data_IF_038080025399
#
_entry.id   IF_038080025399
#
_cell.length_a   1.000
_cell.length_b   1.000
_cell.length_c   1.000
_cell.angle_alpha   90.00
_cell.angle_beta   90.00
_cell.angle_gamma   90.00
#
_symmetry.space_group_name_H-M   'P 1'
#
loop_
_entity.id
_entity.type
_entity.pdbx_description
1 polymer ?
#
# COMPACT_ATOMS: atom_id res chain seq x y z
N UNK A 1 -14.72 18.93 -1.93
CA UNK A 1 -13.44 18.22 -2.31
C UNK A 1 -13.64 16.89 -2.44
N UNK A 2 -13.84 16.37 -3.32
CA UNK A 2 -14.04 14.98 -3.44
C UNK A 2 -12.38 13.87 -2.85
N UNK A 3 -12.93 13.03 -2.28
CA UNK A 3 -11.93 11.97 -1.80
C UNK A 3 -10.80 11.45 -2.99
N UNK A 4 -11.48 11.37 -4.17
CA UNK A 4 -10.88 10.97 -5.80
C UNK A 4 -9.25 12.19 -5.66
N UNK A 5 -9.62 13.18 -5.55
CA UNK A 5 -8.37 14.15 -6.31
C UNK A 5 -7.43 14.11 -5.10
N UNK A 6 -7.56 13.90 -3.65
CA UNK A 6 -6.78 13.80 -2.86
C UNK A 6 -5.56 12.65 -2.99
N UNK A 7 -6.52 11.63 -3.83
CA UNK A 7 -5.41 10.33 -3.46
C UNK A 7 -5.02 10.22 -5.01
N UNK A 8 -5.54 11.19 -5.81
CA UNK A 8 -4.44 11.21 -7.43
C UNK A 8 -3.46 11.74 -6.89
N UNK A 9 -3.38 13.09 -6.31
CA UNK A 9 -2.20 13.94 -6.05
C UNK A 9 -1.27 13.09 -5.11
N UNK A 10 -1.84 12.05 -4.15
CA UNK A 10 -0.86 11.34 -3.23
C UNK A 10 -0.01 10.16 -4.21
N UNK A 11 -0.76 9.60 -5.51
CA UNK A 11 -0.01 9.13 -6.71
C UNK A 11 0.70 9.41 -7.53
N UNK A 12 0.73 11.14 -7.43
CA UNK A 12 1.35 11.68 -8.13
C UNK A 12 3.55 11.87 -7.38
N UNK A 13 2.73 12.10 -6.64
CA UNK A 13 4.19 12.04 -5.54
C UNK A 13 4.59 11.02 -5.44
N UNK A 14 4.19 10.10 -5.59
CA UNK A 14 4.58 8.66 -5.17
C UNK A 14 5.68 8.11 -6.13
N UNK A 15 4.73 8.43 -7.38
CA UNK A 15 6.07 8.52 -9.03
C UNK A 15 6.99 8.93 -9.20
N UNK A 16 6.75 10.20 -8.17
CA UNK A 16 8.55 10.80 -8.15
C UNK A 16 9.18 9.92 -6.98
N UNK A 17 9.00 10.05 -6.40
CA UNK A 17 10.05 9.48 -5.29
C UNK A 17 10.23 7.65 -5.37
N UNK A 18 9.31 7.03 -6.34
CA UNK A 18 9.61 5.76 -6.13
C UNK A 18 10.03 5.09 -7.63
N UNK A 19 10.93 4.21 -7.96
CA UNK A 19 11.16 3.87 -9.59
C UNK A 19 9.91 2.83 -9.47
N UNK A 20 10.53 2.57 -11.37
CA UNK A 20 9.05 1.99 -11.37
C UNK A 20 9.21 -0.03 -11.33
N UNK A 21 8.42 -0.61 -11.18
CA UNK A 21 8.63 -1.86 -10.31
C UNK A 21 8.14 -2.19 -8.98
N UNK A 22 8.66 -2.96 -7.69
CA UNK A 22 8.12 -3.58 -6.80
C UNK A 22 9.17 -2.44 -5.83
N UNK A 23 8.90 -1.40 -4.90
CA UNK A 23 9.51 -1.53 -3.37
C UNK A 23 8.22 -1.51 -2.09
N UNK A 24 9.61 -2.17 -1.44
CA UNK A 24 8.99 -2.70 -0.74
C UNK A 24 9.50 -1.53 1.02
N UNK A 25 8.45 -1.68 2.09
CA UNK A 25 9.30 -0.76 3.19
C UNK A 25 8.56 -1.43 4.45
N UNK A 26 9.18 -1.65 5.26
CA UNK A 26 8.82 -1.94 6.64
C UNK A 26 9.27 -1.17 7.87
N UNK A 27 7.95 -0.50 8.51
CA UNK A 27 8.23 0.36 9.45
C UNK A 27 7.53 0.14 11.27
N UNK A 28 7.64 0.37 12.00
CA UNK A 28 7.13 0.41 13.09
C UNK A 28 6.55 1.68 13.17
N UNK A 29 4.89 1.60 13.77
CA UNK A 29 4.48 2.96 14.52
C UNK A 29 3.25 3.01 15.02
N UNK A 30 3.24 3.37 16.31
CA UNK A 30 2.28 3.20 17.28
C UNK A 30 1.57 2.26 17.55
N UNK A 31 2.63 1.41 17.92
CA UNK A 31 2.43 -0.42 18.24
C UNK A 31 1.73 -1.04 17.24
N UNK A 32 2.56 -0.56 15.90
CA UNK A 32 1.95 -1.79 14.57
C UNK A 32 3.56 -1.84 13.96
N UNK A 33 3.21 -2.67 13.15
CA UNK A 33 4.27 -3.11 12.05
C UNK A 33 3.52 -3.27 11.40
N UNK A 34 4.11 -2.19 9.92
CA UNK A 34 3.16 -1.52 8.90
C UNK A 34 4.27 -2.16 8.09
N UNK A 35 3.76 -3.30 6.76
CA UNK A 35 4.84 -3.24 5.62
C UNK A 35 3.70 -2.82 4.36
N UNK A 36 4.70 -1.41 3.70
CA UNK A 36 3.86 -0.88 2.39
C UNK A 36 4.63 -1.63 1.52
N UNK A 37 4.16 -2.09 0.50
CA UNK A 37 4.22 -2.63 -0.52
C UNK A 37 3.81 -1.65 -1.80
N UNK A 38 5.05 -0.97 -2.60
CA UNK A 38 4.35 0.43 -3.96
C UNK A 38 5.28 -0.64 -4.86
N UNK A 39 3.86 -0.28 -5.91
CA UNK A 39 4.18 -0.99 -7.15
C UNK A 39 3.96 -0.43 -8.05
N UNK A 40 4.99 0.23 -8.82
CA UNK A 40 4.78 1.18 -10.27
C UNK A 40 4.92 0.52 -11.49
N UNK A 41 3.84 0.57 -12.05
CA UNK A 41 3.73 0.21 -13.94
C UNK A 41 3.71 0.91 -14.59
N UNK A 42 4.03 1.43 -16.34
CA UNK A 42 4.19 2.33 -16.79
C UNK A 42 3.34 3.22 -16.74
N UNK A 43 2.10 3.51 -16.08
CA UNK A 43 0.90 4.36 -15.96
C UNK A 43 0.55 4.14 -14.30
N UNK A 44 0.35 3.12 -13.81
CA UNK A 44 -0.42 2.59 -12.44
C UNK A 44 0.58 2.50 -11.09
N UNK A 45 -0.38 3.29 -10.36
CA UNK A 45 0.51 2.96 -8.93
C UNK A 45 -0.52 2.16 -8.35
N UNK A 46 0.06 1.25 -7.46
CA UNK A 46 -0.48 0.55 -6.38
C UNK A 46 0.17 0.73 -5.32
N UNK A 47 -0.53 0.90 -4.02
CA UNK A 47 -0.21 0.70 -3.06
C UNK A 47 -0.78 -0.23 -2.46
N UNK A 48 0.15 -0.81 -1.76
CA UNK A 48 -0.75 -1.71 -0.20
C UNK A 48 0.21 -2.05 0.74
N UNK A 49 -0.83 -2.15 1.93
CA UNK A 49 -0.40 -1.97 3.29
C UNK A 49 -0.54 -3.33 4.05
N UNK A 50 0.01 -4.02 4.79
CA UNK A 50 -0.50 -4.62 5.62
C UNK A 50 -0.08 -4.25 7.16
N UNK A 51 -0.75 -4.38 8.27
CA UNK A 51 -0.53 -3.45 9.13
C UNK A 51 -0.71 -4.93 10.36
N UNK A 52 0.10 -4.78 11.06
CA UNK A 52 0.01 -5.71 12.40
C UNK A 52 -0.05 -5.03 13.64
N UNK A 53 -1.22 -5.35 14.32
CA UNK A 53 -1.18 -4.80 15.71
C UNK A 53 -0.75 -5.18 16.56
N UNK A 54 0.61 -4.76 17.58
CA UNK A 54 0.52 -5.49 18.81
C UNK A 54 -0.53 -6.10 19.84
N UNK A 55 -1.53 -5.99 19.63
CA UNK A 55 -2.58 -6.52 20.37
C UNK A 55 -3.38 -7.69 19.91
N UNK A 56 -2.76 -8.27 18.10
CA UNK A 56 -3.02 -9.20 17.57
C UNK A 56 -3.74 -8.91 16.39
N UNK A 57 -4.27 -7.13 15.95
CA UNK A 57 -4.94 -7.21 14.75
C UNK A 57 -4.02 -7.32 13.44
N UNK A 58 -4.88 -7.62 12.75
CA UNK A 58 -4.14 -7.82 10.93
C UNK A 58 -5.14 -7.30 9.99
N UNK A 59 -4.73 -6.46 9.75
CA UNK A 59 -5.49 -5.70 8.49
C UNK A 59 -4.60 -5.14 7.14
N UNK A 60 -5.57 -5.45 6.04
CA UNK A 60 -4.80 -5.04 4.65
C UNK A 60 -5.64 -4.14 3.78
N UNK A 61 -4.91 -3.24 3.46
CA UNK A 61 -5.15 -2.13 2.37
C UNK A 61 -4.78 -2.53 0.92
N UNK A 62 -5.41 -1.35 0.29
CA UNK A 62 -5.03 -1.76 -1.49
C UNK A 62 -5.46 0.31 -1.03
N UNK A 63 -4.50 0.88 -2.09
CA UNK A 63 -5.26 2.37 -1.98
C UNK A 63 -5.85 3.12 -0.97
N UNK A 64 -5.45 2.74 0.26
CA UNK A 64 -6.31 3.25 1.34
C UNK A 64 -7.39 2.58 1.32
N UNK A 65 -7.98 1.82 0.67
CA UNK A 65 -9.40 0.87 0.95
C UNK A 65 -8.95 -0.73 1.85
N UNK A 66 -9.46 -0.74 2.51
CA UNK A 66 -9.55 -2.19 3.68
C UNK A 66 -9.91 -3.14 2.19
N UNK A 67 -8.89 -4.58 2.35
CA UNK A 67 -9.08 -5.92 1.74
C UNK A 67 -9.02 -6.93 2.38
N UNK A 68 -9.58 -8.17 1.68
CA UNK A 68 -9.24 -9.16 3.06
C UNK A 68 -8.12 -9.81 2.32
N UNK A 69 -7.34 -10.63 3.25
CA UNK A 69 -6.10 -10.87 3.41
C UNK A 69 -5.69 -11.63 1.93
N UNK A 70 -6.98 -12.61 1.87
CA UNK A 70 -6.63 -13.29 0.34
C UNK A 70 -6.22 -12.76 -0.94
N UNK A 71 -6.89 -11.40 -0.66
CA UNK A 71 -6.68 -10.50 -1.98
C UNK A 71 -5.72 -10.02 -1.96
N UNK A 72 -5.15 -9.32 -1.06
CA UNK A 72 -3.62 -9.00 -0.65
C UNK A 72 -2.83 -10.19 -1.06
N UNK A 73 -2.77 -11.13 -0.67
CA UNK A 73 -1.81 -12.34 -1.18
C UNK A 73 -1.83 -12.73 -2.56
N UNK A 74 -2.73 -12.72 -3.06
CA UNK A 74 -3.00 -13.15 -4.80
C UNK A 74 -2.66 -11.96 -5.74
N UNK A 75 -2.81 -10.73 -4.96
CA UNK A 75 -2.49 -9.41 -5.56
C UNK A 75 -1.30 -9.44 -6.19
N UNK A 76 -0.44 -9.66 -4.48
CA UNK A 76 1.33 -9.55 -4.67
C UNK A 76 2.05 -10.78 -5.10
N UNK A 77 1.42 -12.37 -4.64
CA UNK A 77 1.88 -12.53 -5.67
C UNK A 77 2.31 -13.31 -6.96
N UNK A 78 1.53 -12.61 -7.50
CA UNK A 78 0.77 -11.79 -9.31
C UNK A 78 2.10 -10.71 -9.72
N UNK A 79 3.09 -10.41 -9.05
CA UNK A 79 4.11 -8.98 -9.02
C UNK A 79 5.82 -9.40 -9.17
#
# INVERSE_FOLDING_TARGET
YSKAKETADEFAEVKKEYPKGKTVEEFDKYGMHITRTILIDDQVVRVYLKVEHEWGGLYFFKNNQSIYEELYRVELENV
#
